data_IF_150893117287
#
_entry.id   IF_150893117287
#
_cell.length_a   1.000
_cell.length_b   1.000
_cell.length_c   1.000
_cell.angle_alpha   90.00
_cell.angle_beta   90.00
_cell.angle_gamma   90.00
#
_symmetry.space_group_name_H-M   'P 1'
#
loop_
_entity.id
_entity.type
_entity.pdbx_description
1 polymer ?
#
# COMPACT_ATOMS: atom_id res chain seq x y z
N UNK A 1 23.62 -24.33 -17.20
CA UNK A 1 22.38 -23.82 -17.77
C UNK A 1 20.95 -23.33 -16.68
N UNK A 2 20.78 -22.47 -15.62
CA UNK A 2 20.28 -22.07 -14.96
C UNK A 2 18.81 -21.98 -15.61
N UNK A 3 17.97 -23.16 -15.12
CA UNK A 3 16.58 -22.92 -15.06
C UNK A 3 15.90 -21.78 -15.12
N UNK A 4 15.16 -21.83 -16.14
CA UNK A 4 13.75 -20.27 -16.13
C UNK A 4 13.59 -19.94 -14.55
N UNK A 5 13.01 -20.89 -13.92
CA UNK A 5 12.35 -20.86 -12.37
C UNK A 5 13.71 -20.43 -11.53
N UNK A 6 15.20 -21.22 -11.51
CA UNK A 6 16.43 -20.35 -10.71
C UNK A 6 16.35 -19.02 -10.79
N UNK A 7 16.79 -18.31 -12.27
CA UNK A 7 16.81 -16.95 -12.21
C UNK A 7 15.77 -16.08 -12.48
N UNK A 8 14.50 -16.33 -12.03
CA UNK A 8 13.24 -15.60 -11.62
C UNK A 8 12.44 -16.21 -10.27
N UNK A 9 12.85 -16.81 -9.82
CA UNK A 9 12.10 -17.08 -8.33
C UNK A 9 11.83 -16.09 -7.65
N UNK A 10 13.05 -15.28 -7.29
CA UNK A 10 12.41 -14.20 -6.56
C UNK A 10 11.54 -13.08 -7.13
N UNK A 11 11.32 -13.32 -8.47
CA UNK A 11 9.81 -12.13 -9.18
C UNK A 11 8.75 -13.04 -8.65
N UNK A 12 8.82 -14.23 -9.23
CA UNK A 12 7.64 -14.87 -8.86
C UNK A 12 7.14 -14.89 -7.34
N UNK A 13 8.06 -15.18 -6.32
CA UNK A 13 7.77 -14.94 -5.12
C UNK A 13 7.20 -13.76 -4.35
N UNK A 14 7.39 -12.63 -4.63
CA UNK A 14 7.16 -11.18 -4.54
C UNK A 14 5.63 -11.19 -5.18
N UNK A 15 5.50 -11.85 -6.60
CA UNK A 15 4.24 -11.70 -6.90
C UNK A 15 3.53 -12.28 -6.62
N UNK A 16 3.81 -13.54 -6.02
CA UNK A 16 2.75 -14.15 -5.20
C UNK A 16 2.22 -13.77 -4.39
N UNK A 17 3.21 -13.16 -3.18
CA UNK A 17 3.12 -12.48 -2.00
C UNK A 17 2.34 -11.14 -2.14
N UNK A 18 2.37 -10.04 -3.12
CA UNK A 18 2.14 -9.05 -3.48
C UNK A 18 0.19 -9.48 -3.88
N UNK A 19 0.05 -10.43 -4.99
CA UNK A 19 -1.30 -10.87 -5.58
C UNK A 19 -2.15 -11.37 -3.91
N UNK A 20 -1.29 -12.41 -3.01
CA UNK A 20 -1.86 -12.18 -1.31
C UNK A 20 -2.21 -11.36 -0.31
N UNK A 21 -1.16 -10.42 -0.51
CA UNK A 21 -1.48 -8.93 0.27
C UNK A 21 -2.70 -8.32 -0.50
N UNK A 22 -2.70 -8.39 -1.86
CA UNK A 22 -4.62 -7.70 -2.08
C UNK A 22 -5.53 -8.25 -1.95
N UNK A 23 -5.56 -9.87 -2.32
CA UNK A 23 -6.51 -10.50 -1.70
C UNK A 23 -6.94 -10.07 -0.39
N UNK A 24 -6.08 -10.24 0.68
CA UNK A 24 -6.21 -10.32 2.07
C UNK A 24 -7.01 -9.06 2.37
N UNK A 25 -6.50 -8.08 2.00
CA UNK A 25 -7.15 -6.38 2.09
C UNK A 25 -8.01 -6.37 1.03
N UNK A 26 -9.15 -7.18 0.41
CA UNK A 26 -10.28 -7.07 -0.40
C UNK A 26 -10.61 -8.23 0.62
N UNK A 27 -10.16 -8.77 1.20
CA UNK A 27 -10.78 -9.75 2.37
C UNK A 27 -11.25 -8.76 3.69
N UNK A 28 -10.54 -7.59 3.95
CA UNK A 28 -10.26 -6.92 4.95
C UNK A 28 -9.81 -7.79 6.33
N UNK A 29 -8.70 -8.59 5.66
CA UNK A 29 -8.22 -9.75 6.53
C UNK A 29 -7.11 -9.34 7.53
N UNK A 30 -6.65 -9.62 8.52
CA UNK A 30 -5.47 -8.91 9.37
C UNK A 30 -4.12 -9.59 8.69
N UNK A 31 -4.45 -10.74 7.92
CA UNK A 31 -3.31 -11.69 7.77
C UNK A 31 -2.23 -10.47 7.10
N UNK A 32 -3.10 -9.66 6.56
CA UNK A 32 -2.45 -8.86 5.23
C UNK A 32 -1.81 -7.88 6.06
N UNK A 33 -1.17 -7.55 7.13
CA UNK A 33 -0.75 -6.77 8.12
C UNK A 33 1.18 -7.98 8.16
N UNK A 34 1.02 -9.02 8.38
CA UNK A 34 1.85 -10.26 8.58
C UNK A 34 2.46 -10.25 7.27
N UNK A 35 1.90 -9.93 5.71
CA UNK A 35 2.41 -10.07 4.95
C UNK A 35 3.21 -8.90 4.76
N UNK A 36 2.59 -7.61 5.03
CA UNK A 36 2.76 -6.62 5.09
C UNK A 36 4.39 -5.83 5.37
N UNK A 37 4.15 -6.64 6.80
CA UNK A 37 5.87 -6.59 7.39
C UNK A 37 7.03 -7.08 7.13
N UNK A 38 7.01 -9.02 6.68
CA UNK A 38 7.89 -9.31 6.21
C UNK A 38 8.51 -8.58 5.21
N UNK A 39 7.54 -8.60 3.95
CA UNK A 39 8.41 -7.70 2.67
C UNK A 39 8.84 -6.65 2.78
N UNK A 40 8.68 -5.60 3.81
CA UNK A 40 9.49 -4.47 3.52
C UNK A 40 10.58 -4.64 4.68
N UNK A 41 10.44 -5.59 5.60
CA UNK A 41 11.37 -5.83 6.66
C UNK A 41 12.84 -6.90 5.81
N UNK A 42 12.69 -7.51 5.34
CA UNK A 42 13.65 -8.30 4.26
C UNK A 42 13.74 -6.95 3.24
N UNK A 43 13.55 -6.20 2.73
CA UNK A 43 13.88 -5.30 1.96
C UNK A 43 14.91 -4.20 2.81
N UNK A 44 14.32 -4.06 3.64
CA UNK A 44 15.24 -3.11 4.73
C UNK A 44 17.01 -3.38 4.65
N UNK A 45 17.11 -5.24 4.87
CA UNK A 45 18.72 -5.78 4.91
C UNK A 45 19.13 -5.73 2.99
N UNK A 46 18.37 -6.45 2.62
CA UNK A 46 18.26 -5.97 0.95
C UNK A 46 19.09 -4.68 0.58
N UNK A 47 18.09 -3.64 0.59
CA UNK A 47 18.66 -1.93 0.84
C UNK A 47 20.10 -1.60 1.09
N UNK A 48 20.07 -2.42 2.18
CA UNK A 48 21.21 -1.84 3.51
C UNK A 48 22.65 -2.68 3.19
N UNK A 49 22.59 -3.50 2.85
CA UNK A 49 23.71 -4.35 2.10
C UNK A 49 23.97 -3.80 0.72
N UNK A 50 23.01 -2.99 -0.19
CA UNK A 50 23.43 -2.80 -1.47
C UNK A 50 23.85 -1.29 -1.03
N UNK A 51 23.92 -0.53 -0.02
CA UNK A 51 24.18 0.99 -0.07
C UNK A 51 23.20 1.77 -0.39
N UNK A 52 21.95 0.86 -0.78
CA UNK A 52 20.44 1.87 -1.01
C UNK A 52 19.87 2.10 -0.07
N UNK A 53 20.70 3.26 0.72
CA UNK A 53 19.79 3.66 2.56
C UNK A 53 18.37 4.81 2.31
N UNK A 54 18.17 5.46 1.56
CA UNK A 54 17.29 6.05 0.62
C UNK A 54 15.73 4.88 0.67
N UNK A 55 16.03 3.56 -0.01
CA UNK A 55 14.86 2.86 -0.12
C UNK A 55 15.00 1.58 1.17
N UNK A 56 15.96 1.33 1.65
CA UNK A 56 16.05 1.02 3.12
C UNK A 56 15.26 2.17 3.85
N UNK A 57 15.47 3.53 4.21
CA UNK A 57 14.21 3.92 4.74
C UNK A 57 13.21 4.10 4.13
N UNK A 58 12.91 4.13 3.03
CA UNK A 58 10.94 3.54 2.78
C UNK A 58 10.66 2.16 3.01
N UNK A 59 11.35 1.26 3.27
CA UNK A 59 11.29 0.16 3.58
C UNK A 59 10.83 0.35 5.46
N UNK A 60 11.84 0.68 6.00
CA UNK A 60 12.02 1.33 7.27
C UNK A 60 10.32 1.88 7.38
N UNK A 61 9.37 2.85 6.82
CA UNK A 61 8.33 3.07 6.42
C UNK A 61 7.60 2.22 6.76
N UNK A 62 7.00 1.74 5.40
CA UNK A 62 6.49 0.49 5.11
C UNK A 62 6.17 -0.64 6.72
N UNK A 63 7.28 -1.15 6.73
CA UNK A 63 7.18 -2.09 8.02
C UNK A 63 6.54 -1.12 9.46
N UNK A 64 7.38 0.46 9.79
CA UNK A 64 6.38 0.57 10.64
C UNK A 64 4.78 1.54 10.44
N UNK A 65 4.41 1.20 9.26
CA UNK A 65 3.21 1.66 8.98
C UNK A 65 2.03 0.50 8.76
N UNK A 66 3.02 -0.76 8.41
CA UNK A 66 2.09 -2.06 8.41
C UNK A 66 1.98 -2.44 10.14
N UNK A 67 2.99 -2.27 11.09
CA UNK A 67 2.88 -2.74 12.40
C UNK A 67 1.90 -1.78 12.97
N UNK A 68 1.63 -0.67 12.94
CA UNK A 68 0.71 0.23 13.11
C UNK A 68 -0.59 -0.15 12.64
N UNK A 69 -0.64 -0.81 11.22
CA UNK A 69 -2.30 -0.94 10.69
C UNK A 69 -2.86 -2.08 11.78
N UNK A 70 -1.74 -3.76 11.71
CA UNK A 70 -1.92 -4.55 12.49
C UNK A 70 -2.22 -4.30 14.38
N UNK A 71 -1.69 -3.16 14.64
CA UNK A 71 -2.00 -2.61 16.21
C UNK A 71 -4.09 -2.55 15.90
N UNK A 72 -3.55 -1.34 14.79
CA UNK A 72 -4.64 -0.69 15.23
C UNK A 72 -6.05 -2.03 14.85
N UNK A 73 -5.58 -2.75 14.18
CA UNK A 73 -6.85 -3.84 13.58
C UNK A 73 -7.38 -4.78 14.73
N UNK A 74 -6.04 -5.09 15.60
CA UNK A 74 -5.95 -6.03 16.52
C UNK A 74 -6.55 -5.30 17.87
N UNK A 75 -6.55 -3.97 17.81
CA UNK A 75 -6.75 -3.77 19.23
C UNK A 75 -7.42 -2.21 19.61
N UNK A 76 -8.21 -1.85 18.49
CA UNK A 76 -8.82 -1.06 18.74
C UNK A 76 -10.02 -1.60 18.21
N UNK A 77 -10.50 -2.21 19.22
CA UNK A 77 -12.46 -2.26 19.21
C UNK A 77 -13.40 -1.23 19.22
N UNK A 78 -14.38 -1.35 18.52
CA UNK A 78 -14.96 -0.24 18.88
C UNK A 78 -15.86 -0.38 20.44
N UNK A 79 -15.83 0.64 20.98
CA UNK A 79 -15.97 1.27 22.75
C UNK A 79 -17.32 0.29 23.16
N UNK A 80 -18.44 0.53 22.17
CA UNK A 80 -19.35 0.15 22.40
C UNK A 80 -20.08 -1.85 21.83
N UNK A 81 -19.32 -2.45 21.31
CA UNK A 81 -19.88 -3.52 20.95
C UNK A 81 -18.08 -4.75 20.91
N UNK A 82 -17.34 -4.37 21.54
CA UNK A 82 -16.64 -5.34 21.33
C UNK A 82 -16.03 -6.09 20.14
N UNK A 83 -16.50 -5.40 19.13
CA UNK A 83 -16.16 -6.11 17.83
C UNK A 83 -15.19 -5.63 16.72
N UNK A 84 -14.80 -6.41 15.91
CA UNK A 84 -13.62 -5.88 14.78
C UNK A 84 -13.60 -4.20 14.42
N UNK A 85 -12.38 -3.42 14.07
CA UNK A 85 -12.92 -2.45 13.48
C UNK A 85 -13.76 -2.21 11.78
N UNK A 86 -14.99 -1.11 12.19
CA UNK A 86 -16.07 -1.55 10.93
C UNK A 86 -15.55 -0.79 9.81
N UNK A 87 -15.46 -0.72 8.69
CA UNK A 87 -15.40 -0.13 7.86
C UNK A 87 -16.29 0.91 7.24
N UNK A 88 -15.69 1.90 7.48
CA UNK A 88 -16.08 3.24 7.13
C UNK A 88 -16.11 4.57 6.16
N UNK A 89 -16.70 5.47 6.09
CA UNK A 89 -16.27 6.52 4.84
C UNK A 89 -15.28 7.07 5.98
N UNK A 90 -14.13 7.50 5.28
CA UNK A 90 -13.03 8.87 5.47
C UNK A 90 -14.40 10.08 6.85
N UNK A 91 -14.27 10.57 7.66
CA UNK A 91 -14.36 11.93 8.32
C UNK A 91 -14.02 12.91 7.70
N UNK A 92 -15.11 13.58 7.47
CA UNK A 92 -14.66 15.02 6.37
C UNK A 92 -14.04 15.73 6.85
N UNK A 93 -13.81 16.00 8.13
CA UNK A 93 -12.65 16.74 9.00
C UNK A 93 -10.90 16.02 8.62
N UNK A 94 -10.90 14.67 8.30
CA UNK A 94 -9.97 14.20 8.03
C UNK A 94 -9.29 14.60 6.66
N UNK A 95 -10.17 15.12 5.84
CA UNK A 95 -9.41 15.16 4.78
C UNK A 95 -8.86 16.42 4.49
N UNK A 96 -8.67 17.72 5.21
CA UNK A 96 -7.56 18.81 5.34
C UNK A 96 -6.22 18.34 5.62
N UNK A 97 -6.23 17.59 6.72
CA UNK A 97 -4.91 17.06 7.76
C UNK A 97 -4.17 16.16 6.95
N UNK A 98 -5.21 15.14 5.86
CA UNK A 98 -4.62 13.85 5.05
C UNK A 98 -3.76 14.71 3.73
N UNK A 99 -4.47 15.83 3.08
CA UNK A 99 -4.03 16.64 1.98
C UNK A 99 -2.66 17.40 2.78
N UNK A 100 -2.68 18.13 3.43
CA UNK A 100 -1.53 18.59 3.78
C UNK A 100 -0.43 17.40 4.17
N UNK A 101 -0.58 16.45 4.84
CA UNK A 101 0.15 15.24 5.20
C UNK A 101 0.69 14.83 3.76
N UNK A 102 -0.06 14.76 2.55
CA UNK A 102 0.80 14.33 1.51
C UNK A 102 1.63 15.32 0.15
N UNK A 103 0.66 16.41 0.53
CA UNK A 103 2.01 17.19 0.06
C UNK A 103 3.37 17.37 0.75
N UNK A 104 3.16 17.57 2.43
CA UNK A 104 4.31 17.49 2.98
C UNK A 104 5.17 16.15 2.91
N UNK A 105 4.50 15.10 2.35
CA UNK A 105 5.12 13.69 2.38
C UNK A 105 5.73 13.77 0.97
N UNK A 106 4.90 14.43 0.11
CA UNK A 106 5.33 14.06 -1.63
C UNK A 106 6.72 15.06 -1.89
N UNK A 107 7.06 16.67 -0.93
CA UNK A 107 7.93 17.39 -1.09
C UNK A 107 9.22 16.73 -0.20
N UNK A 108 8.82 15.96 0.83
CA UNK A 108 10.15 15.42 1.39
C UNK A 108 10.60 14.33 1.01
N UNK A 109 10.24 13.05 0.40
CA UNK A 109 10.03 12.41 -0.19
C UNK A 109 10.68 12.58 -1.79
N UNK A 110 10.02 13.65 -2.47
CA UNK A 110 10.91 14.25 -3.78
C UNK A 110 12.64 14.44 -3.49
N UNK A 111 12.63 15.28 -2.40
CA UNK A 111 13.98 16.01 -1.43
C UNK A 111 14.75 14.53 -1.45
N UNK A 112 14.17 13.63 -0.91
CA UNK A 112 14.73 12.16 -0.69
C UNK A 112 15.41 11.76 -2.14
N UNK A 113 14.57 11.70 -2.80
CA UNK A 113 15.10 11.23 -3.92
C UNK A 113 16.23 11.17 -4.65
N UNK A 114 15.96 13.06 -4.87
CA UNK A 114 16.76 13.59 -5.80
C UNK A 114 18.12 13.57 -5.16
N UNK A 115 18.64 13.36 -3.93
CA UNK A 115 19.92 13.88 -3.20
C UNK A 115 20.28 12.47 -2.62
N UNK A 116 19.62 11.31 -2.58
CA UNK A 116 20.26 10.36 -2.00
C UNK A 116 19.45 8.95 -2.38
N UNK A 117 18.65 9.24 -3.89
CA UNK A 117 18.65 7.44 -4.88
C UNK A 117 19.25 7.94 -6.33
N UNK A 118 19.06 7.40 -7.53
CA UNK A 118 19.18 7.47 -8.44
C UNK A 118 18.42 7.05 -9.20
N UNK A 119 17.09 7.73 -8.79
CA UNK A 119 15.69 7.71 -9.25
C UNK A 119 15.76 8.28 -11.03
N UNK A 120 15.20 7.62 -11.70
CA UNK A 120 15.22 8.28 -13.31
C UNK A 120 13.98 9.20 -13.35
N UNK A 121 12.76 9.07 -12.33
CA UNK A 121 11.78 9.82 -12.86
C UNK A 121 11.02 10.31 -11.07
N UNK A 122 11.81 11.34 -10.09
CA UNK A 122 11.57 11.18 -8.90
C UNK A 122 10.29 11.92 -8.57
N UNK A 123 9.88 12.82 -9.79
CA UNK A 123 8.27 13.58 -9.43
C UNK A 123 7.41 12.50 -9.56
N UNK A 124 7.39 11.71 -10.29
CA UNK A 124 6.56 10.37 -10.34
C UNK A 124 6.63 9.29 -9.28
N UNK A 125 7.92 8.91 -8.98
CA UNK A 125 8.26 8.13 -7.32
C UNK A 125 7.93 8.88 -6.56
N UNK A 126 7.72 9.80 -6.49
CA UNK A 126 7.42 10.57 -4.59
C UNK A 126 6.34 10.98 -4.65
N UNK A 127 5.47 10.85 -6.05
CA UNK A 127 3.87 11.33 -5.95
C UNK A 127 3.35 9.93 -5.41
N UNK A 128 3.42 9.09 -5.68
CA UNK A 128 3.04 7.26 -5.63
C UNK A 128 3.48 6.65 -4.44
N UNK A 129 4.58 7.21 -3.93
CA UNK A 129 5.35 7.22 -2.41
C UNK A 129 3.95 7.84 -1.59
N UNK A 130 4.11 9.20 -1.57
CA UNK A 130 3.51 9.89 -0.60
C UNK A 130 2.09 9.88 -0.56
N UNK A 131 1.45 9.53 -1.90
CA UNK A 131 -0.36 8.58 -1.70
C UNK A 131 -0.38 7.19 -0.96
N UNK A 132 1.06 6.39 -1.21
CA UNK A 132 0.77 5.16 -0.47
C UNK A 132 0.77 5.42 0.62
N UNK A 133 1.46 6.31 1.32
CA UNK A 133 1.85 6.75 3.15
C UNK A 133 0.25 7.04 3.26
N UNK A 134 -0.85 7.73 2.72
CA UNK A 134 -2.17 8.23 3.23
C UNK A 134 -2.79 6.80 2.76
N UNK A 135 -2.92 5.79 1.69
CA UNK A 135 -3.32 5.02 1.63
C UNK A 135 -3.83 3.88 2.53
N UNK A 136 -2.16 3.65 3.00
CA UNK A 136 -1.82 2.77 3.88
C UNK A 136 -2.20 3.48 5.67
N UNK A 137 -2.09 4.64 5.83
CA UNK A 137 -2.89 5.21 6.86
C UNK A 137 -4.77 4.80 6.56
N UNK A 138 -5.08 5.04 5.67
CA UNK A 138 -6.44 5.15 5.47
C UNK A 138 -6.42 3.39 5.89
N UNK A 139 -6.30 2.30 4.89
CA UNK A 139 -6.18 1.28 5.26
C UNK A 139 -6.24 1.00 7.12
N UNK A 140 -5.34 1.17 7.59
CA UNK A 140 -5.09 1.02 9.08
C UNK A 140 -6.46 1.40 9.83
N UNK A 141 -6.93 2.54 9.22
CA UNK A 141 -8.37 2.88 9.98
C UNK A 141 -9.67 2.37 9.22
N UNK A 142 -9.46 1.45 8.42
CA UNK A 142 -10.34 0.47 7.36
C UNK A 142 -11.77 1.93 6.80
N UNK A 143 -11.28 2.22 5.94
CA UNK A 143 -11.56 3.94 5.30
C UNK A 143 -11.41 3.07 4.04
N UNK A 144 -13.12 3.50 3.32
CA UNK A 144 -13.59 2.83 2.69
C UNK A 144 -12.21 3.49 1.00
N UNK A 145 -12.00 5.11 1.46
CA UNK A 145 -11.60 5.71 0.27
C UNK A 145 -10.13 5.58 0.00
N UNK A 146 -9.63 4.44 0.68
CA UNK A 146 -8.27 3.82 0.41
C UNK A 146 -8.23 3.46 -0.76
N UNK A 147 -9.08 2.18 -1.16
CA UNK A 147 -9.06 2.26 -2.57
C UNK A 147 -8.87 2.94 -3.58
N UNK A 148 -9.16 4.24 -3.33
CA UNK A 148 -9.29 5.57 -4.69
C UNK A 148 -7.74 5.48 -4.42
N UNK A 149 -7.05 6.05 -3.23
CA UNK A 149 -5.25 6.37 -3.42
C UNK A 149 -4.99 4.60 -4.05
N UNK A 150 -5.12 3.89 -3.68
CA UNK A 150 -4.38 2.77 -4.29
C UNK A 150 -4.88 2.65 -6.03
N UNK A 151 -5.94 2.52 -6.52
CA UNK A 151 -6.31 3.35 -7.75
C UNK A 151 -5.68 4.26 -8.92
N UNK A 152 -5.09 5.78 -7.73
CA UNK A 152 -4.10 6.24 -8.48
C UNK A 152 -2.88 5.99 -8.67
N UNK A 153 -2.54 5.19 -7.33
CA UNK A 153 -1.10 4.84 -7.21
C UNK A 153 -0.90 3.80 -8.28
N UNK A 154 -1.49 3.06 -8.81
CA UNK A 154 -1.45 1.49 -9.72
C UNK A 154 -1.65 1.93 -11.03
N UNK A 155 -2.54 2.91 -11.29
CA UNK A 155 -2.34 3.78 -12.91
C UNK A 155 -1.02 4.26 -12.72
N UNK A 156 -1.08 4.95 -12.07
CA UNK A 156 0.57 5.67 -12.14
C UNK A 156 2.06 5.05 -12.31
N UNK A 157 1.93 3.82 -11.41
CA UNK A 157 2.98 3.15 -11.53
C UNK A 157 2.77 2.24 -13.20
N UNK A 158 1.31 1.90 -13.34
CA UNK A 158 1.41 1.12 -14.67
C UNK A 158 1.96 1.89 -15.72
N UNK A 159 1.46 3.12 -16.03
CA UNK A 159 2.06 4.03 -16.81
C UNK A 159 3.57 3.91 -16.96
N UNK A 160 4.04 4.21 -15.47
CA UNK A 160 5.40 4.26 -15.65
C UNK A 160 6.41 2.84 -15.51
N UNK A 161 5.43 1.92 -15.54
CA UNK A 161 6.09 0.68 -16.27
C UNK A 161 5.92 0.62 -17.91
N UNK A 162 5.18 0.72 -18.74
CA UNK A 162 4.93 0.84 -20.36
C UNK A 162 5.83 1.69 -20.30
N UNK A 163 6.73 2.66 -19.91
CA UNK A 163 7.28 3.73 -20.43
C UNK A 163 9.15 3.69 -20.61
N UNK A 164 8.60 2.76 -19.06
CA UNK A 164 10.05 1.96 -18.93
C UNK A 164 10.63 0.43 -19.40
N UNK A 165 9.60 0.32 -20.13
CA UNK A 165 9.42 -0.89 -21.12
C UNK A 165 9.14 -2.32 -20.01
N UNK A 166 8.82 -1.88 -19.19
CA UNK A 166 9.33 -3.42 -18.47
C UNK A 166 7.34 -3.83 -18.37
N UNK A 167 6.85 -4.97 -19.42
CA UNK A 167 5.22 -4.69 -19.94
C UNK A 167 5.07 -6.28 -18.77
N UNK A 168 5.81 -6.74 -18.03
CA UNK A 168 5.05 -7.87 -16.85
C UNK A 168 4.96 -7.00 -15.29
N UNK A 169 5.40 -6.24 -15.37
CA UNK A 169 5.22 -5.09 -14.11
C UNK A 169 3.70 -4.08 -14.58
N UNK A 170 3.85 -3.58 -15.29
CA UNK A 170 3.21 -2.81 -16.67
C UNK A 170 1.64 -3.70 -16.04
N UNK A 171 1.54 -4.78 -16.53
CA UNK A 171 0.75 -5.83 -16.54
C UNK A 171 -0.22 -6.27 -15.11
N UNK A 172 1.28 -6.37 -14.35
CA UNK A 172 0.57 -6.43 -12.60
C UNK A 172 -0.28 -5.47 -11.95
N UNK A 173 0.35 -4.09 -12.19
CA UNK A 173 -0.41 -2.88 -11.68
C UNK A 173 -1.54 -2.62 -12.17
N UNK A 174 -1.97 -2.79 -13.68
CA UNK A 174 -3.19 -3.01 -14.16
C UNK A 174 -4.11 -4.09 -13.42
N UNK A 175 -3.56 -5.16 -13.25
CA UNK A 175 -4.56 -6.07 -12.51
C UNK A 175 -5.00 -5.62 -11.00
N UNK A 176 -4.33 -4.83 -10.68
CA UNK A 176 -3.93 -4.51 -9.29
C UNK A 176 -5.17 -3.12 -8.96
N UNK A 177 -5.19 -2.45 -10.07
CA UNK A 177 -6.37 -0.97 -10.74
C UNK A 177 -7.88 -1.86 -10.65
N UNK A 178 -7.88 -3.15 -11.20
CA UNK A 178 -8.95 -3.84 -11.88
C UNK A 178 -9.70 -4.32 -10.09
N UNK A 179 -8.40 -4.96 -9.14
CA UNK A 179 -8.56 -5.92 -8.08
C UNK A 179 -9.19 -4.59 -7.11
N UNK A 180 -8.40 -3.27 -7.01
CA UNK A 180 -9.18 -2.15 -6.24
C UNK A 180 -10.41 -1.53 -6.77
N UNK A 181 -10.80 -1.76 -7.53
CA UNK A 181 -11.75 -1.01 -7.99
C UNK A 181 -12.85 -2.20 -7.56
N UNK A 182 -12.96 -3.42 -7.90
CA UNK A 182 -13.37 -4.50 -6.89
C UNK A 182 -13.67 -4.54 -5.76
N UNK A 183 -12.20 -4.40 -5.49
CA UNK A 183 -12.46 -4.19 -3.33
C UNK A 183 -13.05 -2.95 -3.22
N UNK A 184 -13.15 -1.79 -3.88
CA UNK A 184 -14.01 -0.88 -3.46
C UNK A 184 -15.46 -1.09 -3.19
N UNK A 185 -15.99 -1.47 -4.17
CA UNK A 185 -17.33 -2.34 -4.61
C UNK A 185 -17.70 -3.31 -3.23
N UNK A 186 -16.53 -3.84 -3.03
CA UNK A 186 -16.72 -5.12 -1.79
C UNK A 186 -16.81 -4.67 -0.67
N UNK A 187 -16.02 -3.79 -0.54
CA UNK A 187 -15.81 -2.85 0.86
C UNK A 187 -17.20 -1.68 1.08
N UNK A 188 -17.60 -1.40 0.19
CA UNK A 188 -18.51 -0.33 0.26
C UNK A 188 -19.67 -1.29 0.40
N UNK A 189 -20.13 -2.76 -0.08
CA UNK A 189 -21.45 -3.62 0.30
C UNK A 189 -21.61 -3.86 1.90
N UNK A 190 -20.38 -4.19 2.37
CA UNK A 190 -19.86 -4.21 4.24
C UNK A 190 -20.11 -2.84 4.93
N UNK A 191 -20.12 -1.74 4.45
CA UNK A 191 -20.22 -0.74 5.36
C UNK A 191 -21.76 -0.77 5.58
N UNK A 192 -22.47 -1.07 4.10
CA UNK A 192 -23.94 -0.83 4.45
C UNK A 192 -24.20 -1.50 4.97
N UNK A 193 -23.61 -2.86 5.33
CA UNK A 193 -24.77 -3.68 5.72
C UNK A 193 -24.10 -3.69 7.81
N UNK A 194 -22.73 -3.24 8.15
CA UNK A 194 -22.29 -2.61 9.30
C UNK A 194 -23.30 -1.55 9.92
N UNK A 195 -24.21 -0.73 8.86
CA UNK A 195 -25.15 0.63 9.20
C UNK A 195 -26.35 -0.26 9.56
N UNK A 196 -26.77 -1.00 8.91
CA UNK A 196 -28.26 -1.48 9.38
C UNK A 196 -27.96 -2.29 10.63
N UNK A 197 -26.81 -3.41 11.14
CA UNK A 197 -26.84 -3.79 12.30
C UNK A 197 -26.85 -3.12 13.58
N UNK A 198 -26.68 -1.71 13.26
CA UNK A 198 -26.97 -0.60 14.59
C UNK A 198 -28.30 -0.50 14.69
N UNK A 199 -29.33 -0.38 14.16
CA UNK A 199 -30.69 -0.18 14.79
C UNK A 199 -31.24 -0.86 15.03
#
# INVERSE_FOLDING_TARGET
MMTFLEAHWLDIFTTILGLLYIWLEYRAHIALWFVGIIMPAMDIVLYWEHGLYGDAGMACYYTMAALYGFYVWKFKKTRKLKQELPIIHMPRRKYLPATLCFFLAWGVTYYILIRWTNSTVPVLDSFTNALSFIGLWALARKYLEQWFFWIVVDVVCCMLYVQKGIPFKAGLYGLYVVIAVAGYYKWKKMTKITKYDRV
#
